data_IF_316423100840
#
_entry.id   IF_316423100840
#
_cell.length_a   1.000
_cell.length_b   1.000
_cell.length_c   1.000
_cell.angle_alpha   90.00
_cell.angle_beta   90.00
_cell.angle_gamma   90.00
#
_symmetry.space_group_name_H-M   'P 1'
#
loop_
_entity.id
_entity.type
_entity.pdbx_description
1 polymer ?
#
# COMPACT_ATOMS: atom_id res chain seq x y z
N UNK A 1 -25.94 -26.35 21.69
CA UNK A 1 -24.33 -26.21 20.49
C UNK A 1 -24.77 -25.71 19.04
N UNK A 2 -24.86 -24.36 18.92
CA UNK A 2 -25.10 -23.88 17.38
C UNK A 2 -24.23 -22.70 17.34
N UNK A 3 -22.46 -23.12 17.23
CA UNK A 3 -21.76 -21.72 17.10
C UNK A 3 -21.43 -22.14 16.15
N UNK A 4 -21.15 -23.31 15.03
CA UNK A 4 -20.02 -22.99 13.69
C UNK A 4 -20.30 -22.83 12.67
N UNK A 5 -21.62 -21.94 11.94
CA UNK A 5 -21.35 -21.95 11.23
C UNK A 5 -21.08 -20.05 10.66
N UNK A 6 -20.29 -19.84 11.67
CA UNK A 6 -20.11 -18.07 11.56
C UNK A 6 -17.98 -18.22 10.77
N UNK A 7 -17.62 -19.35 10.87
CA UNK A 7 -15.56 -19.29 10.50
C UNK A 7 -15.51 -19.61 9.16
N UNK A 8 -16.81 -20.14 8.44
CA UNK A 8 -16.12 -20.77 6.91
C UNK A 8 -15.79 -19.18 6.01
N UNK A 9 -16.80 -18.25 6.02
CA UNK A 9 -16.12 -17.28 5.19
C UNK A 9 -14.81 -16.48 5.72
N UNK A 10 -14.96 -16.00 6.83
CA UNK A 10 -13.45 -15.76 7.16
C UNK A 10 -12.30 -16.42 6.65
N UNK A 11 -11.87 -17.86 6.88
CA UNK A 11 -10.89 -18.35 6.59
C UNK A 11 -10.67 -18.48 4.56
N UNK A 12 -12.15 -18.22 3.99
CA UNK A 12 -11.90 -17.76 2.58
C UNK A 12 -11.22 -16.66 2.31
N UNK A 13 -11.46 -15.21 2.76
CA UNK A 13 -11.12 -14.33 2.80
C UNK A 13 -9.89 -14.07 3.13
N UNK A 14 -9.05 -15.12 3.34
CA UNK A 14 -7.46 -14.98 4.08
C UNK A 14 -6.89 -15.86 2.70
N UNK A 15 -7.63 -16.57 2.09
CA UNK A 15 -7.02 -17.42 0.92
C UNK A 15 -6.42 -16.82 0.02
N UNK A 16 -7.28 -15.10 -0.83
CA UNK A 16 -7.10 -14.47 -2.01
C UNK A 16 -6.08 -13.52 -1.61
N UNK A 17 -5.43 -13.42 -0.54
CA UNK A 17 -4.15 -12.10 -0.22
C UNK A 17 -3.15 -12.32 0.21
N UNK A 18 -2.20 -11.70 0.26
CA UNK A 18 -0.43 -12.25 -0.01
C UNK A 18 -0.41 -12.66 1.92
N UNK A 19 0.95 -14.14 1.54
CA UNK A 19 0.52 -14.46 2.79
C UNK A 19 2.54 -14.83 3.08
N UNK A 20 2.62 -14.97 3.92
CA UNK A 20 4.23 -14.83 4.63
C UNK A 20 4.73 -13.44 4.80
N UNK A 21 6.18 -13.56 4.46
CA UNK A 21 7.23 -12.27 4.46
C UNK A 21 6.02 -11.11 3.98
N UNK A 22 5.62 -11.61 2.47
CA UNK A 22 5.07 -10.60 1.64
C UNK A 22 3.84 -9.49 2.40
N UNK A 23 3.31 -10.48 3.21
CA UNK A 23 1.99 -10.16 4.20
C UNK A 23 3.25 -9.06 5.17
N UNK A 24 3.77 -9.61 5.68
CA UNK A 24 4.02 -8.42 6.72
C UNK A 24 4.96 -7.36 6.43
N UNK A 25 5.44 -6.94 5.25
CA UNK A 25 6.16 -6.17 4.58
C UNK A 25 5.12 -4.95 3.78
N UNK A 26 3.88 -5.60 3.29
CA UNK A 26 2.93 -4.79 2.98
C UNK A 26 2.08 -4.43 4.09
N UNK A 27 1.86 -4.83 5.32
CA UNK A 27 1.14 -4.24 6.53
C UNK A 27 2.29 -3.36 7.14
N UNK A 28 3.32 -3.47 7.22
CA UNK A 28 4.36 -2.55 7.92
C UNK A 28 4.61 -1.43 6.82
N UNK A 29 4.14 -1.30 5.68
CA UNK A 29 4.47 0.09 4.87
C UNK A 29 2.74 0.56 5.30
N UNK A 30 2.19 -0.18 5.02
CA UNK A 30 0.47 0.40 5.08
C UNK A 30 0.75 1.09 6.49
N UNK A 31 1.57 0.47 8.06
CA UNK A 31 1.09 1.14 9.12
C UNK A 31 1.83 2.14 9.14
N UNK A 32 2.97 2.41 8.80
CA UNK A 32 3.10 3.77 8.18
C UNK A 32 2.63 4.63 8.33
N UNK A 33 2.97 6.20 8.78
CA UNK A 33 2.33 6.80 9.22
C UNK A 33 2.00 8.15 7.67
N UNK A 34 2.75 7.63 6.92
CA UNK A 34 2.83 9.06 5.60
C UNK A 34 1.72 9.02 5.15
N UNK A 35 0.95 10.06 4.49
CA UNK A 35 -0.51 9.70 3.96
C UNK A 35 0.46 10.62 2.47
N UNK A 36 -0.06 9.51 1.46
CA UNK A 36 0.22 10.55 -0.10
C UNK A 36 -0.81 11.35 -0.34
N UNK A 37 -0.41 12.29 -1.21
CA UNK A 37 -1.45 13.45 -1.41
C UNK A 37 -1.38 14.45 -0.18
N UNK A 38 -0.99 14.79 0.97
CA UNK A 38 -1.24 15.37 1.74
C UNK A 38 0.38 16.06 2.30
N UNK A 39 0.89 15.02 2.86
CA UNK A 39 2.01 15.06 3.33
C UNK A 39 3.45 15.06 2.67
N UNK A 40 4.19 16.50 2.71
CA UNK A 40 5.53 16.59 1.46
C UNK A 40 6.37 17.36 2.37
N UNK A 41 7.40 16.04 2.25
CA UNK A 41 8.52 16.36 2.69
C UNK A 41 9.50 15.52 2.43
N UNK A 42 11.18 15.61 2.22
CA UNK A 42 12.44 14.78 1.91
C UNK A 42 11.95 14.98 0.44
N UNK A 43 13.41 14.42 -0.60
CA UNK A 43 13.40 14.48 -2.16
C UNK A 43 13.11 12.88 -2.38
N UNK A 44 11.95 12.37 -3.34
CA UNK A 44 11.68 11.77 -4.31
C UNK A 44 13.33 11.12 -4.62
N UNK A 45 13.87 9.58 -4.40
CA UNK A 45 14.78 9.10 -5.08
C UNK A 45 14.83 9.28 -6.36
N UNK A 46 16.20 9.18 -6.96
CA UNK A 46 16.13 9.48 -8.45
C UNK A 46 15.68 7.87 -9.22
N UNK A 47 15.18 8.07 -10.29
CA UNK A 47 14.61 6.72 -10.36
C UNK A 47 13.62 5.46 -10.32
N UNK A 48 13.77 5.79 -8.47
CA UNK A 48 13.12 4.96 -7.31
C UNK A 48 11.45 4.54 -8.54
N UNK A 49 10.91 5.84 -8.57
CA UNK A 49 9.29 5.01 -9.57
C UNK A 49 9.33 4.68 -10.47
N UNK A 50 9.75 5.19 -11.36
CA UNK A 50 10.47 4.14 -12.83
C UNK A 50 10.43 2.95 -12.54
N UNK A 51 11.08 2.62 -11.54
CA UNK A 51 12.19 1.35 -11.18
C UNK A 51 10.88 0.60 -10.49
N UNK A 52 9.92 1.01 -9.72
CA UNK A 52 9.03 0.05 -8.94
C UNK A 52 7.79 0.06 -10.00
N UNK A 53 7.76 0.81 -11.00
CA UNK A 53 6.27 1.04 -12.05
C UNK A 53 6.84 -0.06 -12.78
N UNK A 54 7.81 -0.53 -13.33
CA UNK A 54 8.41 -1.39 -14.01
C UNK A 54 8.47 -2.85 -13.58
N UNK A 55 8.85 -3.30 -12.07
CA UNK A 55 9.13 -4.60 -11.31
C UNK A 55 8.37 -4.61 -10.13
N UNK A 56 8.23 -3.49 -9.64
CA UNK A 56 6.66 -3.63 -8.36
C UNK A 56 5.72 -4.62 -8.43
N UNK A 57 5.52 -5.30 -7.33
CA UNK A 57 3.97 -5.84 -7.87
C UNK A 57 3.05 -4.47 -7.03
N UNK A 58 2.08 -4.35 -7.91
CA UNK A 58 1.01 -3.42 -7.33
C UNK A 58 0.03 -4.13 -6.39
N UNK A 59 -0.43 -3.62 -5.41
CA UNK A 59 -1.27 -3.81 -4.44
C UNK A 59 -2.53 -2.78 -3.96
N UNK A 60 -3.77 -2.82 -4.01
CA UNK A 60 -5.12 -2.14 -3.97
C UNK A 60 -6.12 -2.62 -2.88
N UNK A 61 -7.00 -2.01 -2.33
CA UNK A 61 -8.23 -2.56 -1.94
C UNK A 61 -8.94 -3.67 -2.49
N UNK A 62 -8.71 -4.30 -3.55
CA UNK A 62 -9.63 -5.10 -4.40
C UNK A 62 -10.73 -4.69 -5.29
N UNK A 63 -10.55 -5.20 -6.37
CA UNK A 63 -11.83 -5.08 -7.48
C UNK A 63 -11.73 -3.63 -8.00
N UNK A 64 -11.16 -2.39 -7.75
CA UNK A 64 -11.32 -1.27 -8.47
C UNK A 64 -10.13 -1.09 -9.48
N UNK A 65 -8.84 -1.52 -9.40
CA UNK A 65 -7.80 -1.37 -9.74
C UNK A 65 -7.32 -1.90 -11.07
N UNK A 66 -7.74 -2.30 -11.56
CA UNK A 66 -7.39 -3.10 -13.30
C UNK A 66 -6.89 -5.19 -13.11
N UNK A 67 -6.83 -5.28 -14.30
CA UNK A 67 -6.41 -6.54 -13.99
C UNK A 67 -4.76 -6.82 -13.45
N UNK A 68 -4.15 -6.23 -13.23
CA UNK A 68 -2.32 -6.39 -12.55
C UNK A 68 -3.10 -5.66 -10.90
N UNK A 69 -3.63 -5.08 -10.50
CA UNK A 69 -3.61 -4.60 -9.01
C UNK A 69 -4.13 -6.20 -8.44
N UNK A 70 -3.41 -6.69 -7.02
CA UNK A 70 -3.38 -7.36 -6.36
C UNK A 70 -4.01 -6.81 -5.09
N UNK A 71 -5.00 -7.86 -4.27
CA UNK A 71 -5.51 -7.25 -3.18
C UNK A 71 -4.59 -6.98 -2.17
N UNK A 72 -4.25 -6.52 -1.12
CA UNK A 72 -2.86 -6.45 -0.16
C UNK A 72 -3.62 -7.17 1.30
N UNK A 73 -4.83 -7.43 0.82
CA UNK A 73 -4.95 -8.57 1.98
C UNK A 73 -5.82 -7.50 3.41
N UNK A 74 -5.56 -8.24 4.12
CA UNK A 74 -6.20 -7.14 5.86
C UNK A 74 -5.08 -7.33 6.84
N UNK A 75 -4.79 -5.80 6.69
CA UNK A 75 -3.68 -4.97 7.78
C UNK A 75 -4.74 -4.33 8.19
N UNK A 76 -4.17 -4.45 9.60
CA UNK A 76 -4.88 -3.04 11.16
C UNK A 76 -5.37 -1.88 11.00
N UNK A 77 -4.07 -1.17 10.68
CA UNK A 77 -3.19 0.30 10.67
C UNK A 77 -3.09 0.72 8.93
N UNK A 78 -4.04 1.39 8.72
CA UNK A 78 -3.60 1.68 7.08
C UNK A 78 -3.39 3.32 7.26
N UNK A 79 -2.13 3.74 6.54
CA UNK A 79 -2.35 5.63 6.66
C UNK A 79 -3.94 5.94 5.73
N UNK A 80 -4.80 6.93 5.74
CA UNK A 80 -6.13 6.57 5.39
C UNK A 80 -6.19 7.42 3.87
N UNK A 81 -5.23 8.05 3.09
CA UNK A 81 -5.36 8.51 1.83
C UNK A 81 -4.64 7.31 1.33
N UNK A 82 -3.85 6.22 1.41
CA UNK A 82 -3.54 5.25 0.67
C UNK A 82 -4.19 4.50 -0.33
N UNK A 83 -4.91 4.64 -1.67
CA UNK A 83 -5.05 4.20 -2.80
C UNK A 83 -4.11 2.99 -3.48
N UNK A 84 -3.27 2.58 -3.25
CA UNK A 84 -2.44 1.55 -3.99
C UNK A 84 -1.06 1.84 -3.29
N UNK A 85 -0.12 0.76 -3.20
CA UNK A 85 0.86 -0.03 -2.89
C UNK A 85 2.02 -0.24 -3.95
N UNK A 86 2.96 -0.15 -4.43
CA UNK A 86 3.67 -0.71 -5.23
C UNK A 86 5.01 -1.16 -4.31
N UNK A 87 5.24 -2.54 -4.08
CA UNK A 87 6.15 -3.28 -3.55
C UNK A 87 7.55 -3.71 -3.96
N UNK A 88 8.16 -3.16 -3.86
CA UNK A 88 9.47 -3.59 -4.71
C UNK A 88 9.85 -2.45 -6.08
N UNK A 89 11.05 -3.27 -6.67
CA UNK A 89 12.59 -4.05 -5.70
C UNK A 89 12.82 -3.58 -5.01
N UNK A 90 13.11 -4.46 -4.04
CA UNK A 90 13.79 -4.32 -2.67
C UNK A 90 14.97 -3.28 -2.91
N UNK A 91 15.22 -1.73 -2.49
CA UNK A 91 14.60 -2.13 -0.69
C UNK A 91 13.51 -0.88 -1.41
N UNK A 92 12.97 -1.14 -1.70
CA UNK A 92 11.71 0.00 -1.99
C UNK A 92 10.65 -0.45 -2.20
N UNK A 93 9.45 0.22 -1.68
CA UNK A 93 8.01 0.07 -1.65
C UNK A 93 7.27 1.72 -1.56
N UNK A 94 6.43 1.84 -2.74
CA UNK A 94 5.89 3.25 -2.46
C UNK A 94 4.46 3.42 -2.78
N UNK A 95 3.73 4.36 -1.55
CA UNK A 95 1.98 4.37 -1.50
C UNK A 95 1.77 5.32 -2.52
N UNK A 96 0.89 5.30 -2.92
CA UNK A 96 -0.24 6.47 -3.37
C UNK A 96 -1.73 6.38 -3.39
N UNK A 97 -1.81 7.69 -3.96
CA UNK A 97 -3.37 7.80 -3.18
C UNK A 97 -3.67 9.60 -3.15
N UNK A 98 -4.72 9.96 -2.13
CA UNK A 98 -4.71 11.43 -1.56
C UNK A 98 -6.29 11.25 -1.29
N UNK A 99 -6.35 13.09 -0.56
CA UNK A 99 -7.51 13.13 -0.51
C UNK A 99 -8.56 13.25 -1.91
N UNK A 100 -9.85 12.67 -1.25
CA UNK A 100 -11.38 12.38 -1.56
C UNK A 100 -11.92 13.76 -1.39
N UNK A 101 -12.97 14.67 -1.87
CA UNK A 101 -14.12 15.10 -1.71
C UNK A 101 -15.54 14.63 -2.41
N UNK A 102 -16.35 14.32 -1.80
CA UNK A 102 -18.01 13.59 -2.31
C UNK A 102 -17.18 12.57 -3.35
N UNK A 103 -16.14 11.85 -3.16
CA UNK A 103 -15.98 10.70 -4.24
C UNK A 103 -14.65 11.07 -5.04
N UNK A 104 -14.42 12.41 -5.16
CA UNK A 104 -13.36 13.10 -6.54
C UNK A 104 -12.28 13.20 -5.82
N UNK A 105 -11.21 12.55 -6.70
CA UNK A 105 -9.75 12.71 -6.11
C UNK A 105 -9.31 14.29 -5.85
N UNK A 106 -9.15 14.98 -5.11
CA UNK A 106 -8.46 16.31 -5.47
C UNK A 106 -7.44 16.62 -4.90
N UNK A 107 -6.98 15.74 -4.09
CA UNK A 107 -5.00 15.50 -4.42
C UNK A 107 -4.73 14.63 -4.72
N UNK A 108 -3.26 13.98 -5.27
CA UNK A 108 -2.86 12.84 -5.52
C UNK A 108 -1.54 13.11 -4.98
N UNK A 109 -0.62 11.72 -4.40
CA UNK A 109 0.72 11.91 -4.20
C UNK A 109 0.91 10.67 -4.03
N UNK A 110 2.69 10.92 -3.60
CA UNK A 110 3.49 9.32 -3.86
C UNK A 110 4.24 9.70 -2.43
N UNK A 111 4.39 8.64 -1.58
CA UNK A 111 5.31 8.34 -0.33
C UNK A 111 5.92 7.28 -0.76
N UNK A 112 7.59 7.13 -0.57
CA UNK A 112 8.76 6.41 -0.99
C UNK A 112 9.12 6.33 0.81
N UNK A 113 9.57 4.29 0.68
CA UNK A 113 9.31 3.88 1.76
C UNK A 113 10.75 2.91 1.26
N UNK A 114 11.70 2.91 2.49
CA UNK A 114 12.88 1.95 2.37
C UNK A 114 12.86 1.19 3.10
N UNK A 115 13.14 -0.40 2.88
CA UNK A 115 13.32 -0.84 3.81
C UNK A 115 15.08 -0.93 3.99
N UNK A 116 15.17 -0.58 5.58
CA UNK A 116 16.73 -0.91 5.92
C UNK A 116 17.07 -2.07 6.61
N UNK A 117 16.57 -2.90 6.52
CA UNK A 117 17.14 -4.35 7.42
C UNK A 117 16.51 -4.53 8.80
N UNK A 118 16.27 -3.01 9.45
CA UNK A 118 15.77 -2.92 10.46
C UNK A 118 13.94 -2.98 10.77
N UNK A 119 13.55 -2.34 9.62
CA UNK A 119 12.09 -2.50 8.88
C UNK A 119 11.91 -1.22 8.19
N UNK A 120 10.74 -0.87 7.87
CA UNK A 120 10.25 0.29 6.42
C UNK A 120 10.46 1.30 7.48
N UNK A 121 10.66 2.36 6.53
CA UNK A 121 10.59 4.03 6.63
C UNK A 121 10.34 4.97 5.59
N UNK A 122 9.69 5.52 5.79
CA UNK A 122 9.32 6.87 5.08
C UNK A 122 10.58 7.84 4.61
N UNK A 123 10.68 7.62 3.55
CA UNK A 123 11.73 8.65 3.33
C UNK A 123 11.44 9.97 2.66
N UNK A 124 10.31 10.07 2.16
CA UNK A 124 9.89 11.19 1.14
C UNK A 124 8.55 11.08 1.24
N UNK A 125 8.09 12.33 0.51
CA UNK A 125 6.35 12.05 0.28
C UNK A 125 6.78 13.32 -0.54
N UNK A 126 5.92 13.18 -1.80
CA UNK A 126 5.48 14.69 -3.09
C UNK A 126 4.20 14.37 -3.08
N UNK A 127 3.10 15.86 -3.87
CA UNK A 127 2.44 16.16 -3.52
C UNK A 127 2.73 16.19 -5.86
N UNK A 128 1.58 15.29 -6.15
CA UNK A 128 2.07 15.01 -7.77
C UNK A 128 0.94 16.03 -8.28
N UNK A 129 1.28 16.86 -9.14
CA UNK A 129 0.51 18.08 -9.68
C UNK A 129 -0.35 17.60 -10.73
#
# INVERSE_FOLDING_TARGET
MRAFGLLLPLALLTACGPTGQRRIDLCAVQALPARPGVDRFGAPPPGVERQAQRQGEVYGPGVFGGYNIRWWGLCGRKADTTDMLLIGPVPWALTKGGARARGRQVSYGTCYHRDDGDGWKTIACRINP
#
